data_IF_086464679138
#
_entry.id   IF_086464679138
#
_cell.length_a   1.000
_cell.length_b   1.000
_cell.length_c   1.000
_cell.angle_alpha   90.00
_cell.angle_beta   90.00
_cell.angle_gamma   90.00
#
_symmetry.space_group_name_H-M   'P 1'
#
loop_
_entity.id
_entity.type
_entity.pdbx_description
1 polymer ?
#
# COMPACT_ATOMS: atom_id res chain seq x y z
N UNK A 1 -10.90 -4.61 30.81
CA UNK A 1 -8.84 -4.62 31.08
C UNK A 1 -8.29 -4.58 29.67
N UNK A 2 -7.37 -4.30 29.49
CA UNK A 2 -6.62 -4.42 27.93
C UNK A 2 -6.52 -5.78 27.83
N UNK A 3 -6.62 -6.22 26.72
CA UNK A 3 -6.10 -8.10 26.64
C UNK A 3 -4.76 -7.74 26.05
N UNK A 4 -4.14 -9.10 26.58
CA UNK A 4 -2.89 -9.32 25.75
C UNK A 4 -2.59 -9.06 24.18
N UNK A 5 -1.57 -9.12 23.99
CA UNK A 5 -0.81 -8.83 22.88
C UNK A 5 -1.33 -10.35 21.97
N UNK A 6 -1.29 -11.41 22.74
CA UNK A 6 -1.47 -12.77 22.27
C UNK A 6 -2.83 -13.03 21.94
N UNK A 7 -4.07 -12.22 23.01
CA UNK A 7 -5.57 -12.83 23.18
C UNK A 7 -5.69 -11.61 21.59
N UNK A 8 -5.44 -9.99 21.22
CA UNK A 8 -5.71 -9.55 20.25
C UNK A 8 -5.30 -9.74 19.17
N UNK A 9 -4.18 -10.50 18.79
CA UNK A 9 -3.83 -11.09 17.73
C UNK A 9 -4.99 -12.11 17.27
N UNK A 10 -4.95 -12.97 18.44
CA UNK A 10 -6.11 -14.45 18.24
C UNK A 10 -7.64 -13.56 17.73
N UNK A 11 -7.94 -12.26 18.28
CA UNK A 11 -9.52 -11.77 18.19
C UNK A 11 -9.32 -11.86 16.77
N UNK A 12 -7.92 -11.08 15.96
CA UNK A 12 -8.07 -10.28 14.62
C UNK A 12 -7.84 -12.25 13.92
N UNK A 13 -7.31 -12.96 14.21
CA UNK A 13 -7.06 -13.79 12.94
C UNK A 13 -8.30 -14.44 13.42
N UNK A 14 -9.07 -14.85 14.45
CA UNK A 14 -10.62 -15.14 14.54
C UNK A 14 -11.67 -14.84 13.67
N UNK A 15 -11.27 -13.43 13.65
CA UNK A 15 -12.48 -12.32 12.46
C UNK A 15 -11.86 -12.91 11.24
N UNK A 16 -10.82 -13.01 10.71
CA UNK A 16 -10.38 -13.06 9.53
C UNK A 16 -10.43 -14.78 8.73
N UNK A 17 -10.24 -15.64 9.84
CA UNK A 17 -10.36 -17.63 9.64
C UNK A 17 -10.92 -18.23 10.57
N UNK A 18 -11.31 -17.73 11.21
CA UNK A 18 -12.39 -18.48 12.53
C UNK A 18 -13.18 -19.19 11.69
N UNK A 19 -13.94 -19.77 10.33
CA UNK A 19 -14.10 -20.19 9.82
C UNK A 19 -13.88 -21.38 9.42
N UNK A 20 -12.71 -21.12 9.00
CA UNK A 20 -11.73 -22.26 8.02
C UNK A 20 -10.74 -23.12 9.20
N UNK A 21 -10.68 -22.38 10.23
CA UNK A 21 -9.61 -23.16 11.10
C UNK A 21 -10.12 -23.07 13.13
N UNK A 22 -9.98 -24.53 13.62
CA UNK A 22 -10.12 -25.11 14.86
C UNK A 22 -9.09 -23.77 15.62
N UNK A 23 -9.71 -23.95 17.36
CA UNK A 23 -9.55 -22.51 17.92
C UNK A 23 -7.71 -23.35 17.85
N UNK A 24 -7.27 -24.15 18.08
CA UNK A 24 -6.13 -24.86 19.07
C UNK A 24 -5.16 -24.13 16.72
N UNK A 25 -5.25 -24.67 16.18
CA UNK A 25 -4.72 -23.89 14.80
C UNK A 25 -4.71 -22.49 14.99
N UNK A 26 -5.75 -21.55 15.39
CA UNK A 26 -5.65 -19.93 15.62
C UNK A 26 -4.41 -19.84 16.63
N UNK A 27 -3.76 -20.29 17.80
CA UNK A 27 -2.64 -20.41 18.52
C UNK A 27 -1.45 -20.93 17.87
N UNK A 28 -1.76 -21.47 16.98
CA UNK A 28 -0.07 -21.84 16.47
C UNK A 28 -0.36 -20.71 15.46
N UNK A 29 -0.96 -19.96 14.62
CA UNK A 29 -0.58 -19.31 13.65
C UNK A 29 -0.70 -17.73 15.05
N UNK A 30 -0.91 -17.41 16.09
CA UNK A 30 -0.73 -16.46 17.16
C UNK A 30 1.16 -16.43 16.76
N UNK A 31 1.47 -17.53 17.67
CA UNK A 31 2.64 -18.10 17.94
C UNK A 31 3.54 -17.97 17.00
N UNK A 32 3.40 -18.32 15.83
CA UNK A 32 3.75 -18.29 14.35
C UNK A 32 4.41 -16.61 14.00
N UNK A 33 3.18 -15.47 14.01
CA UNK A 33 3.50 -14.18 14.52
C UNK A 33 4.32 -13.56 15.37
N UNK A 34 3.75 -14.01 16.57
CA UNK A 34 4.82 -13.38 17.99
C UNK A 34 6.52 -13.89 17.37
N UNK A 35 6.92 -15.06 16.62
CA UNK A 35 8.08 -15.72 16.50
C UNK A 35 8.45 -14.38 15.66
N UNK A 36 8.08 -14.53 14.61
CA UNK A 36 7.96 -13.74 13.36
C UNK A 36 8.77 -12.10 13.41
N UNK A 37 7.51 -11.60 14.42
CA UNK A 37 7.62 -9.91 14.98
C UNK A 37 8.81 -10.07 15.83
N UNK A 38 9.30 -11.46 16.07
CA UNK A 38 10.03 -10.99 17.61
C UNK A 38 9.24 -10.39 19.44
N UNK A 39 8.47 -10.58 19.53
CA UNK A 39 7.38 -10.22 20.08
C UNK A 39 6.87 -11.14 21.44
N UNK A 40 6.58 -10.44 22.46
CA UNK A 40 6.18 -11.49 23.96
C UNK A 40 4.74 -11.33 23.43
N UNK A 41 4.17 -12.55 23.91
CA UNK A 41 2.89 -12.62 24.17
C UNK A 41 1.92 -12.02 25.20
N UNK A 42 2.75 -11.21 26.32
CA UNK A 42 1.89 -10.65 26.83
C UNK A 42 2.46 -9.17 27.17
N UNK A 43 3.06 -8.26 26.28
CA UNK A 43 3.22 -7.41 25.97
C UNK A 43 1.73 -6.29 25.98
N UNK A 44 1.98 -5.26 26.35
CA UNK A 44 0.37 -4.61 25.98
C UNK A 44 0.72 -3.16 24.60
N UNK A 45 0.04 -3.56 23.64
CA UNK A 45 0.21 -2.38 23.20
C UNK A 45 -0.19 -0.67 23.92
N UNK A 46 0.58 -0.07 23.01
CA UNK A 46 1.05 1.25 23.04
C UNK A 46 -0.78 2.08 23.05
N UNK A 47 -0.62 2.94 24.13
CA UNK A 47 -1.76 4.04 24.01
C UNK A 47 -2.70 3.81 22.85
N UNK A 48 -3.65 4.33 22.59
CA UNK A 48 -4.11 4.67 21.37
C UNK A 48 -4.61 6.05 21.64
N UNK A 49 -4.66 6.68 20.40
CA UNK A 49 -4.85 8.31 20.29
C UNK A 49 -4.04 8.53 21.04
N UNK A 50 -2.81 8.54 20.13
CA UNK A 50 -1.49 9.71 20.01
C UNK A 50 -1.02 10.22 19.20
N UNK A 51 -1.02 11.27 18.81
CA UNK A 51 -0.36 11.81 17.80
C UNK A 51 1.87 11.24 17.51
N UNK A 52 1.53 11.03 16.55
CA UNK A 52 2.95 11.16 16.22
C UNK A 52 3.61 11.87 15.49
N UNK A 53 3.08 12.73 15.05
CA UNK A 53 3.50 14.05 14.44
C UNK A 53 3.32 15.37 15.00
N UNK A 54 3.49 16.01 14.19
CA UNK A 54 2.84 17.88 14.43
C UNK A 54 2.79 18.32 13.11
N UNK A 55 2.44 19.92 13.11
CA UNK A 55 2.21 20.64 12.16
C UNK A 55 3.67 20.99 11.44
N UNK A 56 4.87 20.68 12.01
CA UNK A 56 6.52 20.78 11.33
C UNK A 56 6.93 19.99 10.87
N UNK A 57 5.96 18.62 10.69
CA UNK A 57 6.72 17.61 9.83
C UNK A 57 6.48 17.55 8.51
N UNK A 58 7.16 17.53 7.69
CA UNK A 58 7.61 17.68 6.62
C UNK A 58 7.89 15.95 5.61
N UNK A 59 7.12 16.05 4.78
CA UNK A 59 7.68 14.98 4.20
C UNK A 59 8.19 15.00 2.42
N UNK A 60 9.43 14.57 2.15
CA UNK A 60 9.81 14.00 0.65
C UNK A 60 9.48 13.07 0.47
N UNK A 61 8.69 12.46 -0.40
CA UNK A 61 8.94 11.27 -1.55
C UNK A 61 9.90 11.43 -2.85
N UNK A 62 11.02 10.22 -3.00
CA UNK A 62 12.02 10.17 -3.89
C UNK A 62 11.87 8.86 -4.45
N UNK A 63 12.25 8.34 -5.92
CA UNK A 63 13.16 7.20 -5.72
C UNK A 63 14.73 6.98 -5.08
N UNK A 64 14.99 6.16 -5.23
CA UNK A 64 16.37 5.72 -4.59
C UNK A 64 17.39 7.04 -5.59
N UNK A 65 17.00 6.70 -6.64
CA UNK A 65 17.91 7.30 -8.18
C UNK A 65 17.45 8.11 -8.71
N UNK A 66 16.50 9.35 -8.16
CA UNK A 66 16.20 10.38 -8.41
C UNK A 66 17.33 11.30 -8.92
N UNK A 67 18.14 11.75 -7.97
CA UNK A 67 19.64 12.08 -7.66
C UNK A 67 20.78 11.12 -8.30
N UNK A 68 21.96 11.53 -9.21
CA UNK A 68 22.75 10.89 -9.13
C UNK A 68 24.12 11.43 -9.59
N UNK A 69 25.03 11.09 -9.12
CA UNK A 69 26.20 11.44 -9.26
C UNK A 69 27.17 10.91 -10.17
N UNK A 70 27.24 9.81 -10.29
CA UNK A 70 27.85 8.72 -11.07
C UNK A 70 29.26 8.09 -10.52
N UNK A 71 29.09 8.32 -9.22
CA UNK A 71 30.87 8.09 -8.39
C UNK A 71 30.20 7.11 -7.70
N UNK A 72 29.18 6.98 -7.02
CA UNK A 72 28.60 6.31 -5.41
C UNK A 72 27.42 5.48 -5.98
N UNK A 73 26.86 5.03 -5.23
CA UNK A 73 25.49 4.41 -5.31
C UNK A 73 24.52 5.65 -4.59
N UNK A 74 23.36 5.40 -5.33
CA UNK A 74 22.35 6.45 -5.66
C UNK A 74 21.68 6.77 -4.15
N UNK A 75 21.36 5.73 -3.35
CA UNK A 75 21.20 6.01 -1.96
C UNK A 75 22.35 6.82 -1.43
N UNK A 76 23.48 6.96 -1.74
CA UNK A 76 24.57 7.52 -0.75
C UNK A 76 24.16 9.13 -1.24
N UNK A 77 23.95 9.28 -2.67
CA UNK A 77 23.78 10.65 -3.15
C UNK A 77 23.23 11.23 -3.15
N UNK A 78 21.46 10.50 -2.33
CA UNK A 78 20.16 11.07 -2.17
C UNK A 78 20.55 11.08 -0.20
N UNK A 79 21.07 10.48 0.12
CA UNK A 79 21.62 11.07 1.49
C UNK A 79 22.38 12.07 1.84
N UNK A 80 23.22 12.11 0.81
CA UNK A 80 24.25 13.40 1.01
C UNK A 80 23.54 14.20 0.32
N UNK A 81 22.30 14.39 -0.68
CA UNK A 81 21.64 15.82 -1.17
C UNK A 81 20.61 16.36 -0.10
N UNK A 82 19.84 15.07 0.82
CA UNK A 82 19.18 15.41 1.58
C UNK A 82 19.74 15.88 3.17
N UNK A 83 20.73 15.43 3.29
CA UNK A 83 21.48 16.18 4.81
C UNK A 83 22.22 17.21 4.35
N UNK A 84 22.56 17.53 3.37
CA UNK A 84 23.44 18.26 3.13
C UNK A 84 22.27 20.17 2.07
N UNK A 85 21.36 19.87 1.37
CA UNK A 85 20.72 20.42 0.79
C UNK A 85 19.06 21.06 1.80
N UNK A 86 18.24 19.90 2.57
CA UNK A 86 17.22 19.75 2.67
C UNK A 86 17.58 20.04 4.13
N UNK A 87 18.42 19.10 4.69
CA UNK A 87 18.78 19.19 6.45
C UNK A 87 17.31 19.51 7.18
N UNK A 88 17.13 20.43 7.75
CA UNK A 88 15.93 19.89 9.16
C UNK A 88 14.84 20.87 8.57
N UNK A 89 14.81 21.36 7.29
CA UNK A 89 13.53 21.21 5.96
C UNK A 89 12.38 20.18 5.79
N UNK A 90 12.92 19.16 6.22
CA UNK A 90 12.29 17.78 5.98
C UNK A 90 12.38 16.73 6.81
N UNK A 91 11.73 16.35 7.93
CA UNK A 91 11.48 15.04 9.26
C UNK A 91 11.49 13.95 8.23
N UNK A 92 11.13 13.37 7.52
CA UNK A 92 10.22 12.27 6.69
C UNK A 92 11.05 12.34 5.29
N UNK A 93 11.56 11.07 5.01
CA UNK A 93 11.55 10.72 3.63
C UNK A 93 11.28 9.23 3.52
N UNK A 94 10.16 9.25 2.17
CA UNK A 94 9.85 8.42 1.59
C UNK A 94 10.89 8.11 0.25
N UNK A 95 11.37 6.65 0.66
CA UNK A 95 12.26 6.51 -0.46
C UNK A 95 11.30 5.16 -1.24
N UNK A 96 10.91 5.57 -2.60
CA UNK A 96 10.13 4.49 -2.79
C UNK A 96 10.58 3.42 -3.43
N UNK A 97 9.98 2.05 -4.15
CA UNK A 97 10.58 0.78 -3.70
C UNK A 97 11.63 0.30 -4.22
N UNK A 98 12.25 0.00 -2.81
CA UNK A 98 14.34 -0.15 -3.27
C UNK A 98 14.19 -1.44 -3.05
N UNK A 99 13.60 -2.07 -3.19
CA UNK A 99 13.49 -4.19 -3.03
C UNK A 99 13.84 -4.18 -4.75
N UNK A 100 14.37 -5.25 -5.02
CA UNK A 100 14.51 -5.68 -6.29
C UNK A 100 13.53 -5.59 -7.03
N UNK A 101 13.36 -5.52 -8.56
CA UNK A 101 11.96 -5.08 -8.94
C UNK A 101 12.03 -6.01 -10.25
N UNK A 102 11.08 -5.75 -11.33
CA UNK A 102 10.98 -6.51 -12.71
C UNK A 102 10.12 -5.13 -13.60
N UNK A 103 9.65 -4.96 -12.76
CA UNK A 103 8.52 -3.73 -14.04
C UNK A 103 7.56 -2.83 -12.53
N UNK A 104 7.00 -1.96 -13.53
CA UNK A 104 6.24 -0.96 -11.98
C UNK A 104 7.33 -0.11 -11.39
N UNK A 105 8.15 0.77 -12.29
CA UNK A 105 9.31 1.33 -11.23
C UNK A 105 9.36 0.83 -9.59
N UNK A 106 9.59 -0.02 -9.33
CA UNK A 106 9.90 -1.00 -8.30
C UNK A 106 8.46 -1.31 -7.27
N UNK A 107 7.37 -1.51 -7.94
CA UNK A 107 5.97 -1.90 -7.46
C UNK A 107 5.90 -3.60 -7.86
N UNK A 108 6.37 -4.41 -8.61
CA UNK A 108 6.73 -5.57 -8.94
C UNK A 108 7.91 -6.18 -8.31
N UNK A 109 7.97 -6.11 -7.11
CA UNK A 109 8.83 -6.77 -6.04
C UNK A 109 9.46 -8.24 -6.69
N UNK A 110 10.67 -8.45 -6.74
CA UNK A 110 11.45 -10.09 -6.51
C UNK A 110 11.93 -10.21 -5.68
N UNK A 111 12.61 -9.85 -4.23
CA UNK A 111 13.16 -9.94 -3.17
C UNK A 111 13.19 -8.73 -2.06
N UNK A 112 12.08 -9.41 -1.19
CA UNK A 112 11.91 -8.06 -0.01
C UNK A 112 12.68 -8.23 1.32
N UNK A 113 14.06 -9.12 0.91
CA UNK A 113 15.07 -9.72 1.54
C UNK A 113 16.19 -8.87 1.28
N UNK A 114 16.59 -8.21 0.03
CA UNK A 114 17.55 -7.09 0.03
C UNK A 114 17.00 -5.88 -0.67
N UNK A 115 18.16 -5.29 -0.91
CA UNK A 115 17.80 -3.96 -1.15
C UNK A 115 18.39 -3.89 -2.46
N UNK A 116 17.47 -3.09 -3.95
CA UNK A 116 18.23 -3.24 -5.27
C UNK A 116 19.62 -2.83 -5.26
N UNK A 117 20.58 -3.57 -5.58
CA UNK A 117 22.03 -3.77 -5.78
C UNK A 117 22.48 -2.43 -6.57
N UNK A 118 21.65 -2.05 -7.79
CA UNK A 118 22.18 -0.85 -8.44
C UNK A 118 21.43 0.83 -7.45
N UNK A 119 20.87 0.94 -6.38
CA UNK A 119 20.36 1.27 -5.84
C UNK A 119 21.20 1.78 -4.55
N UNK A 120 21.87 0.35 -3.89
CA UNK A 120 22.67 0.63 -2.51
C UNK A 120 22.46 -1.01 -1.76
N UNK A 121 22.50 -0.87 -0.90
CA UNK A 121 22.84 -1.87 0.20
C UNK A 121 21.81 -1.69 1.66
N UNK A 122 21.42 -2.15 2.27
CA UNK A 122 20.70 -1.96 3.44
C UNK A 122 21.71 -0.88 4.50
N UNK A 123 22.84 -0.75 4.68
CA UNK A 123 23.30 0.00 5.13
C UNK A 123 23.34 1.51 4.96
N UNK A 124 22.84 1.36 3.84
CA UNK A 124 22.34 2.90 2.82
C UNK A 124 21.12 3.49 3.49
N UNK A 125 20.06 2.76 3.68
CA UNK A 125 18.78 2.64 4.16
C UNK A 125 18.54 2.84 5.64
N UNK A 126 19.90 2.30 6.36
CA UNK A 126 19.42 2.27 7.72
C UNK A 126 20.22 4.11 7.84
N UNK A 127 21.44 4.16 7.36
CA UNK A 127 21.59 5.39 7.17
C UNK A 127 20.66 6.35 7.38
N UNK A 128 19.63 6.36 6.25
CA UNK A 128 18.41 7.12 5.70
C UNK A 128 17.63 6.99 6.87
N UNK A 129 17.30 6.11 7.98
CA UNK A 129 16.79 5.97 9.12
C UNK A 129 17.31 6.15 10.22
N UNK A 130 18.18 7.05 10.39
CA UNK A 130 19.44 7.63 11.25
C UNK A 130 18.72 8.83 11.09
N UNK A 131 18.69 9.32 10.02
CA UNK A 131 19.00 11.19 10.42
C UNK A 131 17.29 11.19 9.89
N UNK A 132 16.85 10.68 9.57
CA UNK A 132 15.35 11.15 8.89
C UNK A 132 13.96 10.17 9.46
N UNK A 133 13.07 10.59 9.33
CA UNK A 133 11.69 9.40 10.18
C UNK A 133 11.62 8.80 8.47
N UNK A 134 12.21 7.22 8.12
CA UNK A 134 12.15 7.03 7.16
C UNK A 134 10.75 6.06 6.59
N UNK A 135 10.84 6.44 5.35
CA UNK A 135 9.06 5.61 5.20
C UNK A 135 9.50 4.83 3.95
N UNK A 136 8.90 3.66 4.01
CA UNK A 136 9.18 2.78 3.13
C UNK A 136 7.59 1.86 2.35
N UNK A 137 7.83 1.76 1.22
CA UNK A 137 6.81 0.55 0.73
C UNK A 137 6.50 -0.54 1.15
N UNK A 138 5.24 -1.24 1.86
CA UNK A 138 5.07 -3.01 1.86
C UNK A 138 4.01 -3.13 0.83
N UNK A 139 4.53 -3.76 -0.40
CA UNK A 139 4.07 -4.25 -1.58
C UNK A 139 3.35 -5.49 -0.44
N UNK A 140 1.99 -4.93 -0.49
CA UNK A 140 1.43 -6.43 0.22
C UNK A 140 0.55 -6.96 -0.82
N UNK A 141 0.04 -6.55 -1.63
CA UNK A 141 -1.24 -7.12 -2.45
C UNK A 141 -0.48 -8.39 -3.44
N UNK A 142 0.68 -8.29 -3.98
CA UNK A 142 1.50 -8.71 -4.94
C UNK A 142 2.75 -8.76 -4.96
N UNK A 143 3.34 -9.61 -5.48
CA UNK A 143 4.87 -9.52 -6.38
C UNK A 143 5.11 -9.95 -7.64
N UNK A 144 6.44 -9.89 -8.24
CA UNK A 144 6.83 -10.11 -9.44
C UNK A 144 6.40 -11.32 -9.99
N UNK A 145 5.63 -12.03 -10.88
CA UNK A 145 5.79 -13.18 -11.95
C UNK A 145 7.45 -13.94 -11.86
N UNK A 146 8.40 -13.31 -11.54
CA UNK A 146 9.45 -13.53 -11.31
C UNK A 146 10.08 -14.04 -10.32
N UNK A 147 9.52 -14.04 -9.05
CA UNK A 147 10.09 -14.07 -7.53
C UNK A 147 10.67 -15.25 -6.93
N UNK A 148 11.25 -15.34 -6.22
CA UNK A 148 11.27 -16.87 -5.76
C UNK A 148 10.12 -17.59 -5.14
N UNK A 149 9.25 -16.89 -4.56
CA UNK A 149 8.08 -17.37 -4.17
C UNK A 149 7.24 -18.02 -5.39
N UNK A 150 7.16 -16.95 -6.83
CA UNK A 150 6.41 -17.58 -7.79
C UNK A 150 6.94 -18.57 -8.57
N UNK A 151 7.79 -19.02 -8.80
CA UNK A 151 8.67 -20.00 -8.90
C UNK A 151 9.04 -21.20 -7.97
N UNK A 152 8.77 -20.84 -6.77
CA UNK A 152 8.32 -22.00 -5.74
C UNK A 152 6.66 -22.32 -5.87
N UNK A 153 5.62 -21.80 -6.33
CA UNK A 153 4.64 -21.85 -6.58
C UNK A 153 4.18 -22.94 -7.96
N UNK A 154 5.26 -22.50 -9.04
CA UNK A 154 4.73 -22.98 -10.37
C UNK A 154 5.52 -24.81 -10.05
N UNK A 155 6.54 -24.52 -8.68
CA UNK A 155 7.42 -26.27 -8.60
C UNK A 155 6.43 -26.94 -7.66
N UNK A 156 5.30 -26.01 -6.91
CA UNK A 156 4.95 -26.79 -5.74
C UNK A 156 5.65 -26.82 -4.66
N UNK A 157 6.52 -26.18 -4.39
CA UNK A 157 7.87 -26.25 -3.54
C UNK A 157 7.40 -25.41 -2.01
N UNK A 158 7.72 -25.86 -1.20
CA UNK A 158 7.82 -25.05 0.41
C UNK A 158 9.19 -24.29 0.49
N UNK A 159 8.88 -22.92 0.92
CA UNK A 159 7.68 -22.02 0.99
C UNK A 159 7.28 -21.51 -0.26
N UNK A 160 6.00 -21.12 -0.32
CA UNK A 160 5.43 -20.35 -1.52
C UNK A 160 4.50 -21.52 -2.61
N UNK A 161 4.71 -22.47 -2.36
CA UNK A 161 3.82 -23.36 -2.77
C UNK A 161 2.29 -23.54 -3.10
N UNK A 162 1.85 -22.29 -2.30
CA UNK A 162 0.35 -21.81 -2.05
C UNK A 162 0.13 -20.31 -1.56
N UNK A 163 1.35 -19.37 -2.12
CA UNK A 163 1.13 -18.13 -1.35
C UNK A 163 0.45 -17.17 -2.69
N UNK A 164 -0.04 -17.63 -3.80
CA UNK A 164 -0.60 -16.54 -5.10
C UNK A 164 -2.28 -17.23 -4.98
N UNK A 165 -3.02 -16.37 -5.14
CA UNK A 165 -4.81 -16.35 -5.49
C UNK A 165 -4.34 -17.19 -6.65
N UNK A 166 -5.06 -18.87 -7.05
CA UNK A 166 -5.45 -19.04 -8.29
C UNK A 166 -6.62 -19.72 -7.93
N UNK A 167 -7.97 -19.07 -8.32
CA UNK A 167 -9.36 -19.99 -8.55
C UNK A 167 -9.70 -20.90 -9.35
N UNK A 168 -10.13 -21.17 -8.81
CA UNK A 168 -11.78 -22.55 -9.44
C UNK A 168 -12.37 -22.22 -10.10
N UNK A 169 -12.36 -22.82 -11.29
CA UNK A 169 -13.60 -22.85 -12.25
C UNK A 169 -14.93 -21.97 -12.07
N UNK A 170 -15.16 -22.57 -11.14
CA UNK A 170 -16.55 -21.73 -10.67
C UNK A 170 -16.66 -20.35 -9.98
N UNK A 171 -15.38 -20.29 -9.46
CA UNK A 171 -15.44 -18.68 -9.08
C UNK A 171 -15.63 -17.23 -9.90
N UNK A 172 -16.82 -16.48 -9.43
CA UNK A 172 -17.44 -15.77 -9.78
C UNK A 172 -16.67 -14.71 -9.76
N UNK A 173 -16.09 -13.96 -11.11
CA UNK A 173 -15.24 -12.71 -10.61
C UNK A 173 -16.44 -11.36 -11.18
N UNK A 174 -17.55 -11.01 -12.07
CA UNK A 174 -18.27 -10.58 -12.73
C UNK A 174 -18.83 -9.46 -11.57
N UNK A 175 -18.26 -9.45 -10.74
CA UNK A 175 -18.25 -7.97 -9.38
C UNK A 175 -17.25 -7.19 -9.29
N UNK A 176 -16.04 -8.13 -10.25
CA UNK A 176 -14.62 -7.72 -9.36
C UNK A 176 -14.46 -6.37 -10.12
N UNK A 177 -13.84 -4.76 -9.21
CA UNK A 177 -13.23 -4.16 -9.92
C UNK A 177 -12.08 -4.06 -10.24
N UNK A 178 -11.91 -3.77 -11.29
CA UNK A 178 -11.00 -3.77 -11.86
C UNK A 178 -9.89 -2.50 -12.06
N UNK A 179 -8.41 -2.35 -12.00
CA UNK A 179 -7.96 -0.88 -11.93
C UNK A 179 -6.75 -0.92 -12.93
N UNK A 180 -6.85 -2.26 -14.04
CA UNK A 180 -6.21 -1.93 -15.31
C UNK A 180 -6.88 -2.81 -16.02
N UNK A 181 -6.31 -2.36 -17.50
CA UNK A 181 -7.40 -3.12 -19.15
C UNK A 181 -7.35 -4.66 -18.91
N UNK A 182 -5.59 -4.97 -18.44
CA UNK A 182 -4.96 -6.11 -18.70
C UNK A 182 -5.78 -6.99 -18.69
N UNK A 183 -5.95 -8.55 -18.71
CA UNK A 183 -6.61 -9.62 -18.19
C UNK A 183 -6.31 -9.98 -16.46
N UNK A 184 -7.64 -10.00 -16.13
CA UNK A 184 -7.57 -10.34 -14.48
C UNK A 184 -6.76 -12.07 -13.92
N UNK A 185 -6.80 -12.51 -15.21
CA UNK A 185 -6.77 -14.28 -14.95
C UNK A 185 -5.38 -14.06 -15.57
N UNK A 186 -4.73 -15.05 -15.77
CA UNK A 186 -3.47 -15.60 -16.67
C UNK A 186 -3.18 -16.98 -15.94
N UNK A 187 -3.43 -17.26 -17.37
CA UNK A 187 -2.61 -18.67 -17.44
C UNK A 187 -1.30 -19.45 -16.92
N UNK A 188 -0.82 -20.15 -16.01
CA UNK A 188 1.02 -20.47 -16.15
C UNK A 188 1.19 -22.31 -16.13
N UNK A 189 2.08 -22.47 -16.80
CA UNK A 189 2.20 -23.82 -16.58
C UNK A 189 3.13 -23.96 -15.32
N UNK A 190 2.26 -25.13 -14.34
CA UNK A 190 2.91 -25.55 -12.96
C UNK A 190 3.41 -27.24 -13.45
N UNK A 191 4.12 -27.51 -12.73
CA UNK A 191 4.51 -29.11 -12.26
C UNK A 191 3.70 -29.57 -12.30
N UNK A 192 2.03 -29.42 -11.61
CA UNK A 192 0.71 -30.00 -11.59
C UNK A 192 -0.20 -29.58 -12.50
N UNK A 193 0.22 -28.93 -13.17
CA UNK A 193 -0.59 -28.17 -14.92
C UNK A 193 -0.93 -27.41 -14.48
N UNK A 194 -1.66 -26.79 -16.00
CA UNK A 194 -1.93 -25.30 -15.86
C UNK A 194 -2.65 -24.96 -14.77
N UNK A 195 -2.67 -23.35 -14.25
CA UNK A 195 -3.23 -23.16 -13.38
C UNK A 195 -3.40 -21.75 -13.75
N UNK A 196 -4.92 -21.14 -13.30
CA UNK A 196 -4.93 -19.17 -13.71
C UNK A 196 -4.69 -18.79 -12.36
N UNK A 197 -3.36 -18.13 -12.49
CA UNK A 197 -3.30 -17.22 -11.17
C UNK A 197 -3.67 -15.75 -11.44
N UNK A 198 -4.37 -15.08 -10.40
CA UNK A 198 -4.79 -13.79 -10.39
C UNK A 198 -4.01 -12.36 -10.66
N UNK A 199 -3.88 -11.88 -11.36
CA UNK A 199 -3.53 -10.48 -11.49
C UNK A 199 -4.08 -9.09 -11.81
N UNK A 200 -4.71 -8.47 -10.44
CA UNK A 200 -5.24 -7.37 -10.53
C UNK A 200 -4.50 -5.95 -11.38
N UNK A 201 -3.25 -5.96 -11.63
CA UNK A 201 -2.43 -4.63 -12.05
C UNK A 201 -2.08 -5.21 -13.59
N UNK A 202 -0.66 -6.53 -13.44
CA UNK A 202 -0.08 -6.72 -14.96
C UNK A 202 -0.13 -8.04 -14.57
N UNK A 203 0.12 -8.33 -15.66
CA UNK A 203 0.68 -10.16 -15.90
C UNK A 203 2.20 -10.66 -14.92
N UNK A 204 2.68 -9.46 -14.74
CA UNK A 204 3.62 -9.78 -14.09
C UNK A 204 3.81 -9.13 -12.59
N UNK A 205 2.64 -9.11 -12.13
CA UNK A 205 1.97 -8.50 -10.25
C UNK A 205 1.43 -9.43 -10.02
N UNK A 206 1.36 -10.67 -9.54
CA UNK A 206 0.82 -11.69 -9.13
C UNK A 206 0.49 -11.82 -7.93
N UNK A 207 -1.06 -11.50 -7.52
CA UNK A 207 -1.48 -11.34 -6.41
C UNK A 207 -1.49 -12.68 -5.41
N UNK A 208 -1.25 -12.05 -4.02
CA UNK A 208 -1.22 -12.95 -3.27
C UNK A 208 -2.16 -13.47 -2.94
N UNK A 209 -2.34 -14.91 -1.99
CA UNK A 209 -3.61 -15.31 -1.55
C UNK A 209 -3.42 -15.26 0.51
N UNK A 210 -3.56 -14.25 0.68
CA UNK A 210 -4.26 -13.94 2.06
C UNK A 210 -5.23 -14.66 2.69
N UNK A 211 -5.69 -15.53 2.41
CA UNK A 211 -6.71 -16.83 2.83
C UNK A 211 -5.52 -17.71 3.69
N UNK A 212 -4.48 -17.68 2.65
CA UNK A 212 -3.34 -18.30 3.65
C UNK A 212 -2.58 -17.50 4.63
N UNK A 213 -2.75 -17.84 6.06
CA UNK A 213 -2.05 -16.80 6.98
C UNK A 213 -0.78 -17.09 6.71
N UNK A 214 -0.14 -17.94 6.06
CA UNK A 214 1.46 -18.37 6.04
C UNK A 214 1.94 -16.94 5.55
N UNK A 215 1.05 -16.44 4.46
CA UNK A 215 1.67 -15.32 4.05
C UNK A 215 1.48 -13.59 4.99
N UNK A 216 0.41 -14.00 5.59
CA UNK A 216 0.24 -13.18 6.75
C UNK A 216 1.66 -13.00 7.82
N UNK A 217 2.68 -13.99 8.05
CA UNK A 217 3.50 -14.93 8.50
C UNK A 217 5.21 -13.85 8.24
N UNK A 218 5.10 -14.05 6.54
CA UNK A 218 5.79 -13.62 5.46
C UNK A 218 5.69 -11.99 5.99
N UNK A 219 5.26 -11.43 5.38
CA UNK A 219 4.86 -10.09 6.16
C UNK A 219 4.88 -9.74 6.83
N UNK A 220 5.04 -10.09 8.28
CA UNK A 220 5.17 -9.83 9.22
C UNK A 220 6.87 -9.81 9.84
N UNK A 221 7.58 -11.07 8.79
CA UNK A 221 9.11 -11.34 8.92
C UNK A 221 9.56 -9.88 8.05
N UNK A 222 8.87 -9.37 7.25
CA UNK A 222 9.09 -8.27 6.36
C UNK A 222 9.50 -6.94 6.64
N UNK A 223 8.38 -6.91 7.57
CA UNK A 223 7.96 -5.85 8.88
C UNK A 223 9.08 -5.63 9.65
N UNK A 224 9.16 -7.10 10.41
CA UNK A 224 10.93 -6.90 11.46
C UNK A 224 11.57 -6.46 11.02
N UNK A 225 11.89 -7.06 9.51
CA UNK A 225 13.35 -6.76 8.97
C UNK A 225 13.48 -4.88 8.33
N UNK A 226 12.13 -4.46 7.87
CA UNK A 226 12.14 -3.05 7.70
C UNK A 226 12.20 -2.25 9.03
N UNK A 227 11.39 -2.47 9.80
CA UNK A 227 11.95 -1.85 11.43
C UNK A 227 13.31 -2.08 11.79
N UNK A 228 14.12 -3.18 11.96
CA UNK A 228 15.53 -3.20 11.92
C UNK A 228 16.37 -2.21 11.02
N UNK A 229 16.45 -1.98 9.93
CA UNK A 229 16.68 -1.15 9.44
C UNK A 229 15.99 -0.03 9.64
N UNK A 230 15.72 0.31 10.64
CA UNK A 230 15.52 1.83 10.62
C UNK A 230 13.76 2.80 9.68
N UNK A 231 13.07 1.97 9.78
CA UNK A 231 11.45 2.29 9.16
C UNK A 231 10.67 2.37 10.00
N UNK A 232 10.26 3.78 9.87
CA UNK A 232 9.23 3.98 10.85
C UNK A 232 7.94 4.68 10.60
N UNK A 233 7.66 4.25 8.97
CA UNK A 233 6.64 5.05 8.41
C UNK A 233 6.60 3.91 7.34
N UNK A 234 5.35 2.93 7.55
CA UNK A 234 4.94 1.95 6.39
C UNK A 234 3.97 1.97 5.56
N UNK A 235 4.25 2.68 4.51
CA UNK A 235 2.93 3.04 3.28
C UNK A 235 2.62 1.19 2.95
N UNK A 236 1.11 1.10 3.03
CA UNK A 236 0.48 0.06 2.21
C UNK A 236 0.19 0.01 1.14
N UNK A 237 0.75 -0.11 0.24
CA UNK A 237 0.54 -0.58 -1.15
C UNK A 237 -0.73 -1.20 -1.75
N UNK A 238 -1.41 -0.56 -2.47
CA UNK A 238 -2.17 -1.57 -3.11
C UNK A 238 -3.21 -2.45 -2.09
N UNK A 239 -3.57 -1.90 -0.93
CA UNK A 239 -4.06 -2.66 0.30
C UNK A 239 -5.28 -3.05 0.26
N UNK A 240 -6.07 -2.44 -0.66
CA UNK A 240 -7.65 -2.53 -0.71
C UNK A 240 -8.19 -4.04 -1.55
N UNK A 241 -7.24 -4.29 -2.53
CA UNK A 241 -7.03 -5.90 -3.13
C UNK A 241 -6.66 -6.78 -2.47
N UNK A 242 -6.22 -6.88 -1.05
CA UNK A 242 -5.47 -8.07 -0.44
C UNK A 242 -6.92 -9.49 -0.40
N UNK A 243 -8.04 -9.24 -0.28
CA UNK A 243 -8.80 -10.44 -0.01
C UNK A 243 -9.74 -10.84 -0.95
N UNK A 244 -10.02 -11.95 -1.67
CA UNK A 244 -10.60 -12.42 -2.88
C UNK A 244 -11.84 -13.39 -1.86
N UNK A 245 -12.94 -12.72 -2.31
CA UNK A 245 -13.98 -13.40 -2.03
C UNK A 245 -14.97 -13.57 -3.47
N UNK A 246 -15.87 -14.73 -4.46
CA UNK A 246 -16.23 -15.20 -5.20
C UNK A 246 -17.46 -14.09 -5.27
N UNK A 247 -18.17 -13.72 -6.24
CA UNK A 247 -19.10 -12.79 -6.43
C UNK A 247 -19.15 -11.67 -5.91
N UNK A 248 -18.41 -10.76 -5.41
CA UNK A 248 -17.69 -9.81 -4.86
C UNK A 248 -17.11 -8.80 -5.54
N UNK A 249 -16.94 -7.29 -5.03
CA UNK A 249 -16.14 -6.31 -5.71
C UNK A 249 -14.00 -6.77 -5.27
N UNK A 250 -14.75 -8.19 -4.39
CA UNK A 250 -12.79 -8.52 -3.75
C UNK A 250 -11.68 -7.26 -3.85
N UNK A 251 -12.20 -5.84 -3.23
CA UNK A 251 -12.20 -4.77 -2.78
C UNK A 251 -12.91 -4.09 -1.62
N UNK A 252 -11.58 -3.38 -0.45
CA UNK A 252 -12.35 -3.45 0.66
C UNK A 252 -13.07 -3.98 1.29
N UNK A 253 -12.92 -5.44 1.59
CA UNK A 253 -13.25 -6.31 1.98
C UNK A 253 -13.04 -6.37 3.48
N UNK A 254 -14.14 -6.63 4.27
CA UNK A 254 -13.96 -6.48 6.10
C UNK A 254 -12.14 -7.11 6.53
N UNK A 255 -12.26 -8.38 5.72
CA UNK A 255 -10.76 -9.11 5.73
C UNK A 255 -10.07 -8.27 5.82
N UNK A 256 -10.03 -7.36 4.68
CA UNK A 256 -8.55 -6.35 4.07
C UNK A 256 -8.26 -5.74 5.39
N UNK A 257 -9.27 -4.65 5.78
CA UNK A 257 -9.79 -4.23 7.07
C UNK A 257 -8.74 -4.30 8.10
N UNK A 258 -9.66 -5.91 8.70
CA UNK A 258 -8.91 -7.02 9.70
C UNK A 258 -7.18 -6.96 9.51
N UNK A 259 -6.60 -7.57 8.70
CA UNK A 259 -5.19 -7.63 8.28
C UNK A 259 -4.82 -6.57 8.34
N UNK A 260 -5.38 -5.22 7.90
CA UNK A 260 -4.35 -3.70 8.09
C UNK A 260 -4.04 -3.32 9.69
N UNK A 261 -5.61 -3.44 9.95
CA UNK A 261 -5.44 -3.72 11.47
C UNK A 261 -4.57 -4.69 12.24
N UNK A 262 -4.45 -6.04 11.97
CA UNK A 262 -3.21 -6.96 12.76
C UNK A 262 -1.81 -6.20 12.11
N UNK A 263 -1.45 -5.85 11.61
CA UNK A 263 -0.60 -5.45 11.02
C UNK A 263 -0.24 -4.30 11.99
N UNK A 264 -0.81 -3.16 12.35
CA UNK A 264 -0.73 -2.11 12.47
C UNK A 264 -0.57 -2.54 14.38
N UNK A 265 -1.76 -3.33 14.73
CA UNK A 265 -0.92 -3.86 16.20
C UNK A 265 0.57 -4.52 16.61
N UNK A 266 1.10 -4.85 15.34
CA UNK A 266 2.59 -5.95 15.63
C UNK A 266 3.24 -4.59 15.18
N UNK A 267 3.15 -3.55 14.49
CA UNK A 267 4.10 -2.58 14.17
C UNK A 267 4.05 -1.64 15.66
N UNK A 268 2.89 -1.63 16.14
CA UNK A 268 2.48 -1.03 17.21
C UNK A 268 3.33 -1.43 18.34
N UNK A 269 3.29 -2.42 18.32
CA UNK A 269 3.77 -3.16 19.74
C UNK A 269 5.97 -3.30 19.36
N UNK A 270 5.90 -3.72 18.34
CA UNK A 270 7.33 -4.05 17.92
C UNK A 270 7.83 -2.35 17.63
N UNK A 271 7.61 -1.79 17.93
CA UNK A 271 8.06 0.03 17.64
C UNK A 271 6.86 1.09 17.72
N UNK A 272 7.11 1.51 19.13
CA UNK A 272 5.78 2.41 19.45
C UNK A 272 5.75 3.88 18.81
N UNK A 273 7.04 4.30 17.94
CA UNK A 273 6.21 5.70 17.46
C UNK A 273 6.45 5.44 15.52
N UNK A 274 6.43 3.71 15.05
CA UNK A 274 5.97 3.66 13.98
C UNK A 274 4.51 3.42 13.53
N UNK A 275 4.42 4.00 12.20
CA UNK A 275 3.39 4.20 11.96
C UNK A 275 2.42 3.62 10.51
N UNK A 276 1.71 3.31 10.30
CA UNK A 276 1.13 3.18 9.10
C UNK A 276 0.35 4.02 8.33
N UNK A 277 0.79 3.99 7.11
CA UNK A 277 -0.02 4.76 5.87
C UNK A 277 -0.79 4.16 4.89
N UNK A 278 -1.87 3.63 4.60
CA UNK A 278 -2.35 3.34 3.40
C UNK A 278 -2.78 4.08 2.27
N UNK A 279 -2.45 3.56 1.23
CA UNK A 279 -2.18 4.05 -0.05
C UNK A 279 -3.71 3.70 -1.25
N UNK A 280 -4.63 4.12 -0.63
CA UNK A 280 -6.12 3.95 -1.30
C UNK A 280 -6.91 4.65 -2.38
N UNK A 281 -6.66 4.87 -3.21
CA UNK A 281 -6.83 5.93 -4.62
C UNK A 281 -8.46 6.14 -4.50
N UNK A 282 -9.20 5.47 -3.64
CA UNK A 282 -11.32 5.63 -3.75
C UNK A 282 -11.61 6.65 -3.45
N UNK A 283 -12.75 6.70 -3.44
CA UNK A 283 -13.80 7.68 -3.15
C UNK A 283 -13.76 8.28 -1.90
N UNK A 284 -13.97 9.39 -1.03
CA UNK A 284 -13.23 9.67 0.39
C UNK A 284 -14.42 9.15 1.30
N UNK A 285 -15.41 8.22 1.28
CA UNK A 285 -15.69 7.58 2.00
C UNK A 285 -15.15 5.92 2.26
N UNK A 286 -14.79 5.37 1.12
CA UNK A 286 -14.26 4.39 1.37
C UNK A 286 -12.64 4.80 2.11
N UNK A 287 -12.17 5.71 1.46
CA UNK A 287 -10.86 5.83 1.73
C UNK A 287 -10.86 6.57 3.67
N UNK A 288 -11.81 7.16 3.83
CA UNK A 288 -11.95 7.42 5.43
C UNK A 288 -12.21 6.26 6.47
N UNK A 289 -13.02 5.36 5.91
CA UNK A 289 -13.12 4.33 6.56
C UNK A 289 -11.79 3.25 6.93
N UNK A 290 -10.59 3.20 6.34
CA UNK A 290 -9.13 2.86 6.73
C UNK A 290 -8.53 3.68 7.92
N UNK A 291 -9.21 4.37 8.23
CA UNK A 291 -8.72 5.20 9.92
C UNK A 291 -9.66 4.28 10.88
N UNK A 292 -10.47 3.88 10.67
CA UNK A 292 -11.30 2.48 11.43
C UNK A 292 -11.94 2.99 13.14
N UNK A 293 -11.47 2.89 13.56
CA UNK A 293 -12.15 3.75 15.06
C UNK A 293 -10.68 4.01 15.88
N UNK A 294 -9.81 4.68 14.83
CA UNK A 294 -8.47 5.19 14.95
C UNK A 294 -7.44 4.13 15.00
N UNK A 295 -7.75 2.59 14.83
CA UNK A 295 -6.96 1.35 14.98
C UNK A 295 -6.57 0.64 14.03
N UNK A 296 -6.92 1.39 12.69
CA UNK A 296 -6.70 0.79 11.20
C UNK A 296 -5.14 1.26 10.79
N UNK A 297 -5.34 2.30 10.03
CA UNK A 297 -4.37 3.20 9.12
C UNK A 297 -3.92 4.47 10.34
N UNK A 298 -2.84 4.96 10.47
CA UNK A 298 -2.72 6.20 10.69
C UNK A 298 -2.73 7.01 10.42
N UNK A 299 -2.49 6.86 8.63
CA UNK A 299 -2.28 8.16 7.73
C UNK A 299 -2.98 7.54 6.80
N UNK A 300 -3.73 8.38 5.98
CA UNK A 300 -4.92 7.79 4.72
C UNK A 300 -4.06 9.38 3.50
N UNK A 301 -3.81 8.47 2.78
CA UNK A 301 -3.94 9.54 1.50
C UNK A 301 -4.55 10.72 1.08
N UNK A 302 -4.59 11.95 1.22
CA UNK A 302 -5.85 12.82 0.52
C UNK A 302 -5.85 13.42 -1.10
N UNK A 303 -6.42 11.74 -1.64
CA UNK A 303 -6.23 11.85 -3.33
C UNK A 303 -6.83 12.91 -3.70
N UNK A 304 -8.33 13.35 -2.75
CA UNK A 304 -8.68 14.20 -3.92
C UNK A 304 -8.47 15.71 -3.80
N UNK A 305 -7.51 15.88 -3.18
CA UNK A 305 -6.51 17.32 -3.00
C UNK A 305 -5.94 17.53 -4.29
N UNK A 306 -4.94 16.34 -4.87
CA UNK A 306 -4.38 16.83 -6.14
C UNK A 306 -5.51 17.55 -7.25
N UNK A 307 -5.86 16.84 -7.18
CA UNK A 307 -7.52 16.88 -8.94
C UNK A 307 -7.80 18.43 -8.30
N UNK A 308 -8.28 18.61 -7.18
CA UNK A 308 -9.17 19.70 -6.83
C UNK A 308 -8.55 20.77 -7.05
N UNK A 309 -7.45 21.01 -6.64
CA UNK A 309 -6.19 22.21 -6.14
C UNK A 309 -5.93 22.20 -8.18
N UNK A 310 -5.86 21.29 -8.93
CA UNK A 310 -5.56 21.91 -10.31
C UNK A 310 -6.61 21.71 -11.33
N UNK A 311 -8.26 21.22 -10.79
CA UNK A 311 -9.10 22.23 -10.78
C UNK A 311 -9.41 23.76 -10.51
N UNK A 312 -9.26 24.13 -9.88
CA UNK A 312 -9.05 25.52 -9.13
C UNK A 312 -8.36 26.73 -9.75
N UNK A 313 -7.06 25.44 -9.96
CA UNK A 313 -5.78 26.58 -10.75
C UNK A 313 -6.77 26.80 -12.18
N UNK A 314 -6.94 25.94 -13.19
CA UNK A 314 -7.31 26.05 -13.92
C UNK A 314 -8.66 26.71 -14.33
N UNK A 315 -9.87 26.03 -13.61
CA UNK A 315 -10.79 27.33 -13.51
C UNK A 315 -10.74 28.73 -13.22
N UNK A 316 -10.01 29.02 -11.85
CA UNK A 316 -9.76 30.30 -11.23
C UNK A 316 -10.62 29.93 -10.48
N UNK A 317 -11.43 28.91 -9.88
CA UNK A 317 -12.20 29.29 -8.66
C UNK A 317 -12.34 28.00 -7.47
N UNK A 318 -11.97 28.69 -6.68
CA UNK A 318 -11.96 27.22 -5.29
C UNK A 318 -13.06 26.81 -4.72
N UNK A 319 -14.37 27.41 -5.75
CA UNK A 319 -15.21 26.54 -4.71
C UNK A 319 -16.05 25.53 -4.50
N UNK A 320 -15.70 23.96 -5.84
CA UNK A 320 -15.27 22.53 -4.97
C UNK A 320 -14.01 22.00 -4.24
N UNK A 321 -13.37 22.85 -4.27
CA UNK A 321 -11.96 22.58 -3.23
C UNK A 321 -12.25 23.36 -1.53
N UNK A 322 -13.02 24.30 -1.72
CA UNK A 322 -13.18 24.92 -0.49
C UNK A 322 -14.55 23.79 0.34
N UNK A 323 -15.66 23.63 -0.71
CA UNK A 323 -16.91 22.49 -0.57
C UNK A 323 -16.50 21.44 0.23
N UNK A 324 -15.17 20.81 -0.23
CA UNK A 324 -14.50 19.53 -0.37
C UNK A 324 -13.92 19.46 1.10
N UNK A 325 -12.94 20.63 1.25
CA UNK A 325 -12.33 20.65 2.39
C UNK A 325 -13.39 21.26 3.47
N UNK A 326 -14.58 21.63 3.16
CA UNK A 326 -15.13 21.45 4.29
C UNK A 326 -16.31 20.52 4.60
N UNK A 327 -16.39 19.82 3.99
CA UNK A 327 -17.08 18.60 3.93
C UNK A 327 -15.85 17.10 4.80
N UNK A 328 -15.09 17.57 4.57
CA UNK A 328 -14.05 16.66 5.17
C UNK A 328 -14.23 16.40 6.97
N UNK A 329 -14.73 15.37 7.53
CA UNK A 329 -14.18 15.17 9.46
C UNK A 329 -13.04 15.89 9.29
N UNK A 330 -12.88 16.35 10.79
CA UNK A 330 -11.24 16.35 11.59
C UNK A 330 -11.02 14.98 11.82
N UNK A 331 -9.53 14.98 11.35
CA UNK A 331 -8.89 13.65 12.02
C UNK A 331 -9.23 13.29 13.05
N UNK A 332 -9.16 12.30 13.74
CA UNK A 332 -9.52 11.85 14.94
C UNK A 332 -7.97 11.54 15.45
N UNK A 333 -7.62 11.72 17.21
CA UNK A 333 -6.41 11.62 17.76
C UNK A 333 -5.47 10.62 17.15
N UNK A 334 -4.32 10.23 16.96
CA UNK A 334 -3.66 9.39 16.67
C UNK A 334 -4.05 9.05 14.67
N UNK A 335 -4.69 10.15 14.10
CA UNK A 335 -5.03 9.52 12.76
C UNK A 335 -4.78 11.13 12.20
N UNK A 336 -4.31 11.06 10.81
CA UNK A 336 -4.34 12.18 10.08
C UNK A 336 -4.24 11.70 8.58
N UNK A 337 -4.40 13.13 8.14
CA UNK A 337 -4.85 12.99 6.55
C UNK A 337 -3.23 13.25 5.89
N UNK A 338 -2.44 12.65 5.05
CA UNK A 338 -1.58 12.73 4.14
C UNK A 338 -1.71 13.58 3.12
N UNK A 339 -1.56 14.59 3.35
CA UNK A 339 -2.11 16.00 2.50
C UNK A 339 -0.44 15.89 1.28
N UNK A 340 -1.01 15.53 -0.15
CA UNK A 340 -0.14 15.88 -0.83
C UNK A 340 -0.30 16.64 -2.63
N UNK A 341 0.27 17.01 -3.53
CA UNK A 341 0.34 17.77 -4.36
C UNK A 341 0.21 16.93 -5.73
N UNK A 342 1.17 16.43 -5.69
CA UNK A 342 1.26 15.25 -6.98
C UNK A 342 2.16 13.71 -6.35
N UNK A 343 1.97 12.66 -6.74
CA UNK A 343 2.36 11.59 -6.41
C UNK A 343 3.32 10.98 -8.04
N UNK A 344 4.18 10.27 -7.49
CA UNK A 344 5.42 9.24 -8.68
C UNK A 344 3.73 8.81 -9.84
N UNK A 345 2.66 8.45 -9.37
CA UNK A 345 1.73 7.73 -10.10
C UNK A 345 0.96 8.87 -10.82
N UNK A 346 1.06 10.33 -10.76
CA UNK A 346 0.19 10.94 -11.34
C UNK A 346 -0.74 11.72 -10.13
N UNK A 347 -1.97 12.21 -11.20
CA UNK A 347 -3.27 12.77 -10.63
C UNK A 347 -4.44 11.63 -10.65
N UNK A 348 -4.59 11.11 -9.60
CA UNK A 348 -5.83 10.12 -9.59
C UNK A 348 -7.21 11.34 -10.08
N UNK A 349 -7.81 10.68 -11.13
CA UNK A 349 -9.09 11.29 -11.06
C UNK A 349 -10.52 10.70 -9.99
N UNK A 350 -10.23 9.42 -9.97
CA UNK A 350 -11.34 8.18 -9.19
C UNK A 350 -12.14 9.26 -7.77
N UNK A 351 -10.67 9.84 -7.07
CA UNK A 351 -11.13 10.39 -6.03
C UNK A 351 -12.27 11.88 -6.18
N UNK A 352 -12.30 12.40 -7.17
CA UNK A 352 -13.18 13.56 -7.42
C UNK A 352 -14.31 12.99 -8.01
N UNK A 353 -14.91 11.69 -7.85
CA UNK A 353 -16.35 11.09 -8.23
C UNK A 353 -17.19 11.38 -7.19
N UNK A 354 -18.12 12.11 -7.35
CA UNK A 354 -19.48 13.25 -6.53
C UNK A 354 -18.81 14.31 -6.04
N UNK A 355 -17.69 14.97 -6.23
CA UNK A 355 -17.11 16.12 -6.00
C UNK A 355 -16.92 16.76 -7.43
N UNK A 356 -17.16 16.32 -8.07
CA UNK A 356 -16.98 17.04 -9.70
C UNK A 356 -18.10 16.51 -10.41
N UNK A 357 -18.62 17.61 -11.63
CA UNK A 357 -19.51 17.32 -12.10
C UNK A 357 -18.82 16.59 -13.44
N UNK A 358 -19.13 15.65 -14.15
CA UNK A 358 -18.74 15.20 -15.42
C UNK A 358 -17.97 16.24 -16.07
N UNK A 359 -18.77 17.40 -16.43
CA UNK A 359 -18.66 18.16 -17.48
C UNK A 359 -17.36 19.04 -16.89
N UNK A 360 -17.27 19.26 -15.23
CA UNK A 360 -16.21 19.53 -15.07
C UNK A 360 -14.91 18.77 -15.03
N UNK A 361 -14.65 17.53 -14.88
CA UNK A 361 -13.60 16.36 -15.25
C UNK A 361 -13.16 16.80 -16.99
N UNK A 362 -14.38 16.85 -17.88
CA UNK A 362 -14.05 16.55 -19.07
C UNK A 362 -13.33 18.24 -19.43
N UNK A 363 -13.80 18.95 -18.88
CA UNK A 363 -13.33 20.08 -19.05
C UNK A 363 -11.43 20.67 -18.66
N UNK A 364 -11.65 19.68 -17.48
CA UNK A 364 -10.29 19.49 -16.60
C UNK A 364 -9.41 18.94 -18.00
N UNK A 365 -9.55 17.81 -18.24
CA UNK A 365 -8.93 16.68 -19.30
C UNK A 365 -8.57 17.56 -21.00
N UNK A 366 -9.79 18.40 -21.26
CA UNK A 366 -9.35 18.87 -22.30
C UNK A 366 -8.36 20.53 -22.54
N UNK A 367 -8.48 20.50 -21.17
CA UNK A 367 -7.71 21.50 -21.03
C UNK A 367 -6.24 21.27 -20.43
N UNK A 368 -6.12 20.17 -19.66
CA UNK A 368 -4.93 19.11 -19.59
C UNK A 368 -3.98 18.97 -21.32
N UNK A 369 -4.96 18.41 -21.73
CA UNK A 369 -4.67 17.74 -23.54
C UNK A 369 -4.20 19.28 -24.28
N UNK A 370 -4.67 20.56 -23.88
CA UNK A 370 -3.68 21.61 -24.87
C UNK A 370 -2.12 22.01 -23.79
N UNK A 371 -2.06 22.19 -22.77
CA UNK A 371 -0.96 22.15 -21.96
C UNK A 371 -0.02 20.72 -22.54
N UNK A 372 -0.30 19.92 -23.40
CA UNK A 372 0.45 18.55 -23.91
C UNK A 372 0.44 17.83 -22.66
N UNK A 373 -0.12 17.90 -21.57
CA UNK A 373 -1.04 16.52 -20.62
C UNK A 373 -1.39 15.47 -21.23
N UNK A 374 -1.34 14.41 -20.47
CA UNK A 374 -1.63 13.01 -21.03
C UNK A 374 -2.44 12.43 -20.12
N UNK A 375 -3.42 11.65 -20.35
CA UNK A 375 -4.52 10.68 -19.37
C UNK A 375 -4.45 9.47 -20.28
N UNK A 376 -4.91 8.46 -18.95
CA UNK A 376 -5.06 7.17 -18.88
C UNK A 376 -6.51 7.35 -18.36
N UNK A 377 -7.35 6.08 -19.67
CA UNK A 377 -8.66 5.66 -19.23
C UNK A 377 -9.02 4.32 -18.96
N UNK A 378 -9.75 4.01 -18.00
CA UNK A 378 -10.64 3.23 -17.62
C UNK A 378 -11.79 2.10 -18.31
N UNK A 379 -11.57 1.01 -18.71
CA UNK A 379 -12.86 -0.02 -18.90
C UNK A 379 -13.59 -0.44 -18.32
N UNK A 380 -15.41 0.07 -18.00
CA UNK A 380 -16.32 -0.32 -17.23
C UNK A 380 -16.97 -1.49 -17.95
N UNK A 381 -17.56 -2.79 -17.04
CA UNK A 381 -18.51 -3.38 -17.61
C UNK A 381 -19.69 -3.45 -17.99
N UNK A 382 -20.04 -2.14 -17.91
CA UNK A 382 -21.20 -1.40 -18.73
C UNK A 382 -20.93 -0.68 -19.56
N UNK A 383 -21.47 -0.45 -20.73
CA UNK A 383 -21.41 0.34 -21.91
C UNK A 383 -21.22 2.21 -21.45
N UNK A 384 -20.99 2.62 -20.68
CA UNK A 384 -20.53 4.02 -20.11
C UNK A 384 -19.41 3.86 -20.29
N UNK A 385 -18.91 5.60 -21.32
CA UNK A 385 -18.00 5.66 -21.80
C UNK A 385 -16.62 5.26 -20.46
N UNK A 386 -15.39 5.60 -20.88
CA UNK A 386 -14.37 4.94 -20.07
C UNK A 386 -14.23 6.20 -19.72
N UNK A 387 -14.04 5.90 -18.32
CA UNK A 387 -13.42 6.94 -17.47
C UNK A 387 -11.85 7.35 -17.11
N UNK A 388 -11.29 8.51 -17.25
CA UNK A 388 -9.96 8.59 -17.19
C UNK A 388 -10.09 8.60 -15.80
N UNK A 389 -8.61 8.02 -15.65
CA UNK A 389 -8.23 7.49 -14.10
C UNK A 389 -7.47 8.22 -13.72
N UNK A 390 -6.01 9.07 -14.42
CA UNK A 390 -5.07 9.51 -14.01
C UNK A 390 -4.98 10.58 -15.01
N UNK A 391 -4.41 11.95 -14.74
CA UNK A 391 -3.84 12.91 -15.23
C UNK A 391 -2.26 12.95 -15.40
N UNK A 392 -1.16 13.03 -15.85
CA UNK A 392 -0.48 13.04 -16.08
C UNK A 392 0.58 14.52 -16.22
N UNK A 393 1.07 15.49 -15.54
CA UNK A 393 1.30 16.98 -15.93
C UNK A 393 2.90 16.50 -16.61
N UNK A 394 3.43 16.93 -17.35
CA UNK A 394 4.79 17.11 -17.88
C UNK A 394 5.61 18.23 -18.22
#
# INVERSE_FOLDING_TARGET
MIGTLSQRLREHLAAVYGDAFAEADLNLWVQRLLDAAQLSAEQSPPPAHRNLWDETDVAVITYGDSLLNGEEAPLKTLHGFLTQRLGALVSWVHVLPFHPWTSDDGFAVLDYSSVNEALGNWSDITRLGVDYRLMADLVLNHCSSRSAWFENFRKGEAPGEDYFFSPDDAFDTSHVVRPRTSPLLNTVATEQGERAVWCTFSPDQVDFNFANPAVVVEFVSIIRQLLDAGVRVFRLDAVAFLWKESGTTCMNLPQTHELIRLFRLIIECAQADAIVITETNVPNRENLSYFGNANEAHGIYNFSLPPLLVHALVTGTSRYLSTWMMSMPPAQDGTVYFNFIASHDGIGLRPVEGLLEQAEVDELLATMEQFRGSHLMAAGPTAVKPNPMKLILH
#
